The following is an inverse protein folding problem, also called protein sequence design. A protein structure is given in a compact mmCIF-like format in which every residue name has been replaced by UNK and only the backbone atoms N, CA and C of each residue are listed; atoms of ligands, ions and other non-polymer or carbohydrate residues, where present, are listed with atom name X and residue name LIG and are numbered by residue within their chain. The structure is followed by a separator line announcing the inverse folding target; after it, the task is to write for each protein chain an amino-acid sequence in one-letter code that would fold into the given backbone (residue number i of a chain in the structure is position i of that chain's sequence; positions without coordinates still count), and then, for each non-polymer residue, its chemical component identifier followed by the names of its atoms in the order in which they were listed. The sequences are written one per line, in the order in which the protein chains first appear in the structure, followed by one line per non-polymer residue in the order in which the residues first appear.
data_IF_616544325086
#
_entry.id   IF_616544325086
#
_cell.length_a   1.000
_cell.length_b   1.000
_cell.length_c   1.000
_cell.angle_alpha   90.00
_cell.angle_beta   90.00
_cell.angle_gamma   90.00
#
_symmetry.space_group_name_H-M   'P 1'
#
loop_
_entity.id
_entity.type
_entity.pdbx_description
1 polymer ?
#
# COMPACT_ATOMS: atom_id res chain seq x y z
N UNK A 1 26.61 -14.26 75.38
CA UNK A 1 24.98 -14.25 74.75
C UNK A 1 24.90 -14.79 73.49
N UNK A 2 24.14 -16.02 73.12
CA UNK A 2 23.59 -17.13 72.16
C UNK A 2 22.06 -16.69 72.46
N UNK A 3 21.41 -16.08 71.56
CA UNK A 3 20.02 -16.44 71.35
C UNK A 3 19.43 -17.28 70.11
N UNK A 4 18.41 -17.66 70.23
CA UNK A 4 18.98 -18.63 68.70
C UNK A 4 17.42 -18.88 67.36
N UNK A 5 17.92 -19.64 66.13
CA UNK A 5 16.82 -19.44 65.35
C UNK A 5 15.77 -21.25 66.27
N UNK A 6 14.67 -21.03 65.44
CA UNK A 6 14.05 -22.09 65.09
C UNK A 6 12.85 -22.73 66.48
N UNK A 7 11.21 -22.16 65.66
CA UNK A 7 10.40 -22.61 65.46
C UNK A 7 9.31 -21.91 65.01
N UNK A 8 8.44 -22.30 63.62
CA UNK A 8 7.95 -23.59 63.72
C UNK A 8 7.19 -23.87 62.24
N UNK A 9 7.33 -25.31 61.44
CA UNK A 9 6.94 -25.38 60.52
C UNK A 9 5.40 -25.80 60.21
N UNK A 10 4.63 -24.76 59.22
CA UNK A 10 3.65 -25.82 58.91
C UNK A 10 3.07 -24.96 57.63
N UNK A 11 2.75 -25.89 56.36
CA UNK A 11 2.25 -25.32 54.99
C UNK A 11 0.97 -24.86 54.68
N UNK A 12 1.25 -23.61 53.50
CA UNK A 12 0.20 -24.04 52.89
C UNK A 12 0.35 -22.54 51.55
N UNK A 13 1.32 -23.30 50.47
CA UNK A 13 0.62 -22.75 49.08
C UNK A 13 1.34 -21.40 48.63
N UNK A 14 1.64 -21.61 47.66
CA UNK A 14 1.65 -20.61 46.30
C UNK A 14 1.76 -19.16 46.72
N UNK A 15 2.89 -18.77 46.86
CA UNK A 15 2.17 -17.85 46.26
C UNK A 15 3.68 -17.45 44.92
N UNK A 16 3.31 -17.98 43.59
CA UNK A 16 3.39 -17.63 42.85
C UNK A 16 3.66 -16.27 42.80
N UNK A 17 4.73 -15.56 42.88
CA UNK A 17 4.97 -13.84 42.83
C UNK A 17 5.04 -14.28 41.05
N UNK A 18 3.48 -13.72 40.94
CA UNK A 18 3.56 -12.89 39.62
C UNK A 18 4.17 -11.74 39.12
N UNK A 19 5.54 -11.72 38.91
CA UNK A 19 5.94 -10.41 38.11
C UNK A 19 4.77 -10.54 36.80
N UNK A 20 3.85 -9.86 37.37
CA UNK A 20 2.89 -9.00 35.64
C UNK A 20 4.27 -8.54 35.54
N UNK A 21 3.87 -9.50 34.13
CA UNK A 21 4.08 -9.37 32.41
C UNK A 21 2.79 -7.99 32.50
N UNK A 22 3.41 -6.99 32.89
CA UNK A 22 2.75 -5.70 32.12
C UNK A 22 3.38 -5.71 30.73
N UNK A 23 2.23 -6.63 29.86
CA UNK A 23 2.35 -6.54 28.96
C UNK A 23 2.31 -5.19 28.14
N UNK A 24 3.36 -4.73 27.47
CA UNK A 24 3.55 -3.93 26.81
C UNK A 24 2.86 -4.02 25.59
N UNK A 25 1.53 -4.01 25.19
CA UNK A 25 1.15 -4.04 24.14
C UNK A 25 1.45 -2.83 23.31
N UNK A 26 2.80 -3.11 22.49
CA UNK A 26 3.31 -2.63 21.95
C UNK A 26 2.28 -2.60 20.62
N UNK A 27 1.54 -1.27 20.21
CA UNK A 27 0.41 -1.15 19.30
C UNK A 27 0.85 -1.92 18.14
N UNK A 28 0.47 -2.96 17.65
CA UNK A 28 0.57 -3.73 16.55
C UNK A 28 1.78 -3.06 15.68
N UNK A 29 2.77 -3.21 15.10
CA UNK A 29 3.77 -2.69 14.09
C UNK A 29 2.15 -2.61 13.06
N UNK A 30 1.71 -1.45 12.45
CA UNK A 30 1.41 -1.10 11.36
C UNK A 30 2.25 -0.77 11.05
N UNK A 31 3.14 -2.49 10.28
CA UNK A 31 4.60 -2.16 9.64
C UNK A 31 3.66 -0.70 7.86
N UNK A 32 4.15 0.54 8.35
CA UNK A 32 3.67 1.58 7.41
C UNK A 32 3.62 0.82 6.05
N UNK A 33 2.98 1.32 4.67
CA UNK A 33 3.41 0.73 3.91
C UNK A 33 4.17 1.99 3.15
N UNK A 34 5.90 1.00 2.86
CA UNK A 34 6.82 1.82 2.28
C UNK A 34 7.07 1.47 0.56
N UNK A 35 7.00 2.56 0.31
CA UNK A 35 7.71 3.23 -0.95
C UNK A 35 8.92 2.76 -1.63
N UNK A 36 9.35 1.50 -1.99
CA UNK A 36 10.23 0.98 -2.56
C UNK A 36 10.44 1.85 -3.99
N UNK A 37 10.09 2.69 -4.56
CA UNK A 37 10.09 3.30 -5.69
C UNK A 37 10.44 5.05 -5.64
N UNK A 38 11.80 5.81 -5.53
CA UNK A 38 12.39 6.94 -5.29
C UNK A 38 11.52 7.98 -6.00
N UNK A 39 11.52 7.40 -7.36
CA UNK A 39 10.72 8.46 -8.21
C UNK A 39 9.03 8.47 -7.72
N UNK A 40 8.09 6.92 -7.47
CA UNK A 40 7.21 7.34 -6.90
C UNK A 40 6.79 7.86 -5.65
N UNK A 41 7.82 7.55 -4.48
CA UNK A 41 8.35 8.36 -3.55
C UNK A 41 8.21 10.07 -3.44
N UNK A 42 8.95 10.75 -4.42
CA UNK A 42 9.38 11.77 -4.45
C UNK A 42 8.08 12.41 -5.65
N UNK A 43 7.44 11.83 -6.09
CA UNK A 43 5.95 12.13 -7.10
C UNK A 43 4.87 12.01 -5.87
N UNK A 44 4.58 11.12 -4.86
CA UNK A 44 3.97 11.44 -3.73
C UNK A 44 3.95 12.36 -3.02
N UNK A 45 5.44 12.55 -2.76
CA UNK A 45 5.57 13.85 -1.79
C UNK A 45 5.77 15.47 -2.37
N UNK A 46 5.87 15.64 -3.92
CA UNK A 46 5.34 16.43 -4.68
C UNK A 46 3.90 16.47 -4.45
N UNK A 47 2.77 15.73 -4.77
CA UNK A 47 1.32 16.09 -5.08
C UNK A 47 0.78 15.91 -3.34
N UNK A 48 1.23 15.22 -2.37
CA UNK A 48 0.98 15.38 -0.97
C UNK A 48 2.27 15.38 0.13
N UNK A 49 2.67 16.49 0.76
CA UNK A 49 3.70 16.27 1.22
C UNK A 49 3.24 15.96 2.65
N UNK A 50 2.42 15.65 3.29
CA UNK A 50 2.09 15.11 4.16
C UNK A 50 1.18 13.54 4.09
N UNK A 51 1.45 13.17 2.72
CA UNK A 51 1.18 11.62 3.11
C UNK A 51 2.20 10.46 2.68
N UNK A 52 3.22 11.39 2.81
CA UNK A 52 4.56 10.54 2.87
C UNK A 52 5.78 11.01 4.08
N UNK A 53 6.38 9.97 4.80
CA UNK A 53 7.57 10.71 5.81
C UNK A 53 9.05 10.61 5.01
N UNK A 54 9.83 11.07 5.70
CA UNK A 54 11.10 10.60 5.18
C UNK A 54 11.92 9.65 4.95
N UNK A 55 11.20 8.54 5.13
CA UNK A 55 11.58 6.77 4.49
C UNK A 55 10.81 6.39 4.22
N UNK A 56 10.44 6.80 3.02
CA UNK A 56 9.28 6.88 1.82
C UNK A 56 8.31 5.95 2.59
N UNK A 57 7.41 6.05 3.43
CA UNK A 57 6.73 5.39 4.36
C UNK A 57 5.12 6.13 4.73
N UNK A 58 4.34 5.84 3.67
CA UNK A 58 3.43 6.62 3.69
C UNK A 58 2.01 6.67 5.38
N UNK A 59 1.81 7.94 5.41
CA UNK A 59 1.14 8.17 6.39
C UNK A 59 -0.90 8.78 6.36
N UNK A 60 -1.32 8.09 7.04
CA UNK A 60 -2.91 8.63 7.16
C UNK A 60 -3.38 9.38 5.99
N UNK A 61 -3.18 10.60 6.01
CA UNK A 61 -3.38 11.03 4.37
C UNK A 61 -3.64 10.86 3.26
N UNK A 62 -2.27 9.91 2.76
CA UNK A 62 -2.62 9.25 1.40
C UNK A 62 -4.12 8.32 1.11
N UNK A 63 -4.59 7.85 2.25
CA UNK A 63 -5.68 7.40 2.32
C UNK A 63 -6.81 8.12 1.82
N UNK A 64 -7.11 9.26 2.64
CA UNK A 64 -7.93 10.41 1.76
C UNK A 64 -7.83 10.80 0.52
N UNK A 65 -6.54 10.39 -0.62
CA UNK A 65 -6.21 11.29 -1.88
C UNK A 65 -7.60 10.27 -2.78
N UNK A 66 -8.02 11.38 -3.51
CA UNK A 66 -9.01 11.08 -4.99
C UNK A 66 -8.28 10.99 -6.14
N UNK A 67 -7.45 12.03 -6.29
CA UNK A 67 -6.47 11.71 -7.64
C UNK A 67 -5.09 12.16 -7.53
N UNK A 68 -4.33 11.31 -8.35
CA UNK A 68 -3.27 11.35 -8.13
C UNK A 68 -2.72 11.50 -9.68
N UNK A 69 -1.58 12.81 -9.85
CA UNK A 69 -0.76 12.68 -11.26
C UNK A 69 0.65 12.58 -11.02
N UNK A 70 1.07 11.42 -11.29
CA UNK A 70 2.24 11.00 -11.33
C UNK A 70 2.71 10.38 -12.60
N UNK A 71 2.31 11.64 -13.69
CA UNK A 71 3.20 11.01 -15.11
C UNK A 71 3.84 11.57 -15.85
N UNK A 72 5.02 10.90 -16.64
CA UNK A 72 6.56 11.27 -16.79
C UNK A 72 7.38 11.70 -15.66
N UNK A 73 7.53 10.49 -14.88
CA UNK A 73 8.48 10.81 -13.65
C UNK A 73 9.57 9.38 -13.80
N UNK A 74 9.41 8.55 -14.52
CA UNK A 74 10.73 7.40 -14.30
C UNK A 74 10.07 6.38 -13.55
N UNK A 75 9.09 6.31 -13.54
CA UNK A 75 8.51 5.31 -12.04
C UNK A 75 8.32 3.96 -12.81
N UNK A 76 9.19 3.01 -12.07
CA UNK A 76 9.13 1.57 -12.32
C UNK A 76 8.42 0.76 -11.89
N UNK A 77 7.71 0.80 -10.64
CA UNK A 77 7.17 0.41 -9.26
C UNK A 77 5.94 1.47 -8.83
N UNK A 78 4.56 0.88 -8.74
CA UNK A 78 3.80 1.38 -8.07
C UNK A 78 3.22 0.87 -7.21
N UNK A 79 4.14 0.01 -6.31
CA UNK A 79 4.41 -0.83 -4.82
C UNK A 79 3.36 0.10 -3.55
N UNK A 80 2.67 -0.19 -3.10
CA UNK A 80 2.24 0.55 -2.40
C UNK A 80 0.98 1.28 -2.57
N UNK A 81 0.32 1.39 -3.71
CA UNK A 81 -0.50 1.83 -4.23
C UNK A 81 -1.58 1.48 -3.43
N UNK A 82 -2.51 0.75 -2.91
CA UNK A 82 -3.25 -0.12 -1.97
C UNK A 82 -3.63 0.86 -1.05
N UNK A 83 -2.43 1.69 -0.19
CA UNK A 83 -2.68 2.66 0.41
C UNK A 83 -3.14 3.80 0.68
N UNK A 84 -3.53 4.05 -1.00
CA UNK A 84 -4.62 5.15 -1.65
C UNK A 84 -6.06 4.96 -1.32
N UNK A 85 -6.48 4.34 -0.33
CA UNK A 85 -7.77 3.60 -0.34
C UNK A 85 -8.92 4.57 -0.85
N UNK A 86 -9.31 5.50 -1.07
CA UNK A 86 -10.14 6.88 -1.71
C UNK A 86 -9.34 6.96 -2.96
N UNK A 87 -8.53 6.22 -3.60
CA UNK A 87 -8.17 6.91 -4.76
C UNK A 87 -9.03 6.84 -6.17
N UNK A 88 -9.42 7.39 -6.85
CA UNK A 88 -10.78 7.28 -7.65
C UNK A 88 -10.16 7.70 -9.21
N UNK A 89 -8.97 8.50 -9.06
CA UNK A 89 -8.31 8.62 -10.30
C UNK A 89 -7.10 8.55 -10.36
N UNK A 90 -6.44 7.68 -11.00
CA UNK A 90 -4.32 7.65 -11.25
C UNK A 90 -4.24 8.14 -12.55
N UNK A 91 -3.61 8.96 -12.98
CA UNK A 91 -2.72 9.25 -14.16
C UNK A 91 -1.25 8.87 -14.05
N UNK A 92 -0.69 8.24 -14.51
CA UNK A 92 0.70 6.94 -14.71
C UNK A 92 1.00 6.89 -15.75
N UNK A 93 0.92 7.92 -16.75
CA UNK A 93 0.80 8.18 -18.29
C UNK A 93 3.11 7.73 -18.41
N UNK A 94 2.80 7.81 -19.54
CA UNK A 94 4.66 7.43 -19.68
C UNK A 94 5.53 7.60 -18.54
N UNK A 95 5.86 6.45 -18.04
CA UNK A 95 6.23 5.57 -16.96
C UNK A 95 6.70 4.67 -17.50
N UNK A 96 7.93 3.43 -16.71
CA UNK A 96 8.36 2.41 -16.98
C UNK A 96 7.93 1.63 -16.14
N UNK A 97 6.91 1.64 -15.71
CA UNK A 97 5.80 0.23 -15.03
C UNK A 97 5.53 -0.70 -15.93
N UNK A 98 6.43 -1.99 -15.46
CA UNK A 98 6.23 -3.30 -15.97
C UNK A 98 5.20 -4.39 -15.61
N UNK A 99 4.90 -3.81 -14.03
CA UNK A 99 3.69 -4.93 -13.47
C UNK A 99 2.45 -3.85 -12.46
N UNK A 100 1.38 -3.85 -12.57
CA UNK A 100 0.61 -3.00 -11.88
C UNK A 100 0.40 -3.86 -10.29
N UNK A 101 0.26 -3.37 -8.86
CA UNK A 101 -0.12 -4.15 -8.29
C UNK A 101 -1.60 -4.13 -7.85
N UNK A 102 -2.09 -4.76 -7.25
CA UNK A 102 -3.82 -4.36 -6.51
C UNK A 102 -4.09 -3.22 -6.59
N UNK A 103 -5.18 -2.77 -7.51
CA UNK A 103 -5.56 -1.99 -7.46
C UNK A 103 -6.72 -1.25 -6.40
N UNK A 104 -6.56 0.03 -6.07
CA UNK A 104 -7.89 0.39 -5.10
C UNK A 104 -9.10 0.39 -5.72
N UNK A 105 -10.09 -0.33 -5.10
CA UNK A 105 -11.33 -0.71 -5.13
C UNK A 105 -12.02 0.35 -5.73
N UNK A 106 -11.94 1.80 -5.11
CA UNK A 106 -12.28 3.03 -5.16
C UNK A 106 -12.35 3.53 -6.98
N UNK A 107 -11.11 2.90 -7.49
CA UNK A 107 -10.37 3.82 -8.75
C UNK A 107 -12.23 3.54 -9.65
N UNK A 108 -11.99 4.74 -10.51
CA UNK A 108 -13.26 4.69 -11.78
C UNK A 108 -12.40 5.03 -12.64
N UNK A 109 -11.27 6.06 -12.89
CA UNK A 109 -9.96 6.30 -14.11
C UNK A 109 -8.91 5.93 -13.61
N UNK A 110 -8.08 4.68 -14.96
CA UNK A 110 -6.91 4.39 -14.77
C UNK A 110 -6.12 4.86 -16.03
N UNK A 111 -5.44 5.80 -16.08
CA UNK A 111 -4.19 6.26 -17.40
C UNK A 111 -3.27 5.05 -16.97
N UNK A 112 -2.78 4.30 -17.62
CA UNK A 112 -1.10 4.06 -17.88
C UNK A 112 -0.93 3.93 -18.91
N UNK A 113 -1.01 4.72 -20.21
CA UNK A 113 -0.70 4.81 -21.36
C UNK A 113 1.15 4.67 -21.35
N UNK A 114 1.87 4.53 -22.37
CA UNK A 114 3.06 4.66 -22.70
C UNK A 114 3.90 4.08 -21.31
N UNK A 115 3.92 3.10 -21.29
CA UNK A 115 4.70 2.11 -19.80
C UNK A 115 4.62 0.68 -20.94
N UNK A 116 4.99 -0.15 -20.19
CA UNK A 116 6.19 -1.41 -20.35
C UNK A 116 4.92 -2.77 -19.85
N UNK A 117 3.51 -2.27 -19.09
CA UNK A 117 2.82 -3.59 -18.70
C UNK A 117 2.60 -4.39 -19.85
N UNK A 118 2.80 -5.99 -19.63
CA UNK A 118 2.52 -7.30 -20.65
C UNK A 118 1.20 -7.84 -20.31
N UNK A 119 0.79 -7.19 -18.92
CA UNK A 119 -0.29 -8.19 -18.87
C UNK A 119 -0.99 -6.71 -17.66
N UNK A 120 -2.35 -7.04 -17.16
CA UNK A 120 -3.32 -6.57 -16.55
C UNK A 120 -3.22 -7.38 -15.41
N UNK A 121 -3.39 -6.56 -14.07
CA UNK A 121 -4.54 -7.77 -12.61
C UNK A 121 -5.94 -7.70 -13.18
N UNK A 122 -6.64 -8.45 -11.89
CA UNK A 122 -7.98 -7.91 -11.92
C UNK A 122 -8.21 -6.71 -11.60
N UNK A 123 -9.00 -5.96 -12.62
CA UNK A 123 -9.66 -4.50 -12.65
C UNK A 123 -10.58 -4.76 -11.33
N UNK A 124 -10.98 -3.45 -11.05
CA UNK A 124 -11.58 -2.83 -9.67
C UNK A 124 -13.24 -2.79 -10.39
N UNK A 125 -14.31 -3.11 -9.86
CA UNK A 125 -15.75 -3.38 -10.96
C UNK A 125 -16.43 -2.16 -11.17
N UNK A 126 -15.61 -0.98 -10.33
CA UNK A 126 -16.21 0.03 -10.98
C UNK A 126 -15.65 1.26 -11.68
N UNK A 127 -14.26 0.47 -12.45
CA UNK A 127 -13.58 1.38 -13.21
C UNK A 127 -14.31 1.19 -14.23
N UNK A 128 -14.53 2.69 -14.53
CA UNK A 128 -15.45 2.92 -16.10
C UNK A 128 -14.37 3.43 -17.24
N UNK A 129 -13.10 3.76 -17.10
CA UNK A 129 -12.33 4.03 -18.24
C UNK A 129 -10.35 3.44 -18.16
N UNK A 130 -10.29 2.86 -18.58
CA UNK A 130 -9.22 2.03 -19.07
C UNK A 130 -8.26 3.13 -19.83
N UNK A 131 -7.04 3.50 -19.97
CA UNK A 131 -5.82 4.12 -21.10
C UNK A 131 -5.01 3.26 -20.33
N UNK A 132 -4.35 1.86 -21.52
CA UNK A 132 -3.54 1.45 -21.46
C UNK A 132 -2.72 0.90 -22.81
N UNK A 133 -2.71 1.92 -23.59
CA UNK A 133 -2.65 2.23 -25.03
C UNK A 133 -1.23 2.20 -24.98
N UNK A 134 -0.19 1.60 -25.92
CA UNK A 134 1.06 1.74 -26.11
C UNK A 134 2.23 0.90 -25.07
N UNK A 135 1.47 0.03 -24.72
CA UNK A 135 2.23 -0.75 -23.54
C UNK A 135 1.56 -2.16 -24.31
N UNK A 136 2.85 -3.36 -24.26
CA UNK A 136 3.08 -4.55 -24.63
C UNK A 136 2.08 -5.48 -24.39
N UNK A 137 1.03 -5.19 -23.82
CA UNK A 137 -0.32 -6.43 -23.10
C UNK A 137 -0.67 -7.13 -24.33
N UNK A 138 -0.46 -8.34 -24.47
CA UNK A 138 -0.85 -9.70 -25.16
C UNK A 138 -2.39 -10.03 -24.94
N UNK A 139 -2.80 -9.85 -24.14
CA UNK A 139 -4.16 -10.38 -23.23
C UNK A 139 -4.84 -9.36 -22.17
N UNK A 140 -6.09 -9.24 -22.31
CA UNK A 140 -6.83 -8.66 -21.35
C UNK A 140 -7.56 -9.26 -20.66
N UNK A 141 -7.27 -9.26 -19.11
CA UNK A 141 -8.33 -9.81 -18.33
C UNK A 141 -10.36 -9.57 -18.02
N UNK A 142 -11.05 -10.16 -17.28
CA UNK A 142 -12.29 -10.15 -17.26
C UNK A 142 -12.98 -8.60 -17.06
N UNK A 143 -13.24 -7.85 -18.63
CA UNK A 143 -13.35 -5.95 -18.30
C UNK A 143 -14.93 -6.16 -17.05
N UNK A 144 -14.81 -4.65 -16.04
CA UNK A 144 -15.71 -4.90 -15.71
C UNK A 144 -17.00 -4.42 -16.45
N UNK A 145 -18.31 -4.92 -15.89
CA UNK A 145 -19.87 -4.26 -17.06
C UNK A 145 -19.59 -3.25 -16.82
N UNK A 146 -19.33 -2.32 -15.94
CA UNK A 146 -19.07 -0.69 -16.01
C UNK A 146 -18.79 0.19 -16.62
N UNK A 147 -17.37 -0.43 -17.17
CA UNK A 147 -16.43 0.07 -18.31
C UNK A 147 -16.93 0.65 -19.72
N UNK A 148 -16.41 1.74 -19.89
CA UNK A 148 -17.34 2.97 -20.94
C UNK A 148 -16.13 3.00 -21.74
N UNK A 149 -15.11 3.40 -21.39
CA UNK A 149 -14.15 3.59 -22.80
C UNK A 149 -12.84 2.47 -22.28
N UNK A 150 -12.28 2.43 -23.03
CA UNK A 150 -10.81 1.28 -23.47
C UNK A 150 -10.35 1.56 -24.17
N UNK A 151 -8.86 1.96 -24.34
CA UNK A 151 -7.83 2.44 -25.17
C UNK A 151 -6.83 1.09 -24.93
N UNK A 152 -6.44 0.51 -25.74
CA UNK A 152 -5.57 -0.57 -25.96
C UNK A 152 -5.23 -0.49 -27.15
N UNK A 153 -3.99 -0.18 -28.10
CA UNK A 153 -3.45 -0.65 -29.04
C UNK A 153 -1.92 -0.61 -28.70
N UNK A 154 -1.48 -1.90 -29.17
CA UNK A 154 -0.05 -2.27 -29.22
C UNK A 154 0.66 -1.47 -30.17
N UNK A 155 1.99 -1.17 -29.37
CA UNK A 155 2.76 -0.48 -30.87
C UNK A 155 3.23 -1.52 -31.57
N UNK A 156 2.95 -0.53 -32.76
CA UNK A 156 3.42 -1.26 -34.25
C UNK A 156 4.79 -1.22 -34.37
#
# INVERSE_FOLDING_TARGET
MKTPFTLLRSKLQYLFLLCAFLGFLAPSNAQGIHIPDDNFAAAIRSACPTCINAMDTLLPPAASITNLNIENKGIVSLSGLHGFSSLQTLWAVDNQVTVLPTLPNSLTYLGMRGNLLTSLPTLPTGLMTLDVDQNPVTSLPTLPVGLKYLWVQGGH
#
